data_IF_346655117506
#
_entry.id   IF_346655117506
#
_cell.length_a   1.000
_cell.length_b   1.000
_cell.length_c   1.000
_cell.angle_alpha   90.00
_cell.angle_beta   90.00
_cell.angle_gamma   90.00
#
_symmetry.space_group_name_H-M   'P 1'
#
loop_
_entity.id
_entity.type
_entity.pdbx_description
1 polymer ?
#
# COMPACT_ATOMS: atom_id res chain seq x y z
N UNK A 1 42.25 -2.88 -17.48
CA UNK A 1 42.53 -3.84 -16.66
C UNK A 1 41.95 -4.59 -15.63
N UNK A 2 40.75 -5.54 -16.63
CA UNK A 2 39.89 -6.43 -15.66
C UNK A 2 40.62 -7.13 -14.69
N UNK A 3 40.44 -6.61 -13.19
CA UNK A 3 40.55 -7.86 -12.28
C UNK A 3 40.37 -8.95 -12.07
N UNK A 4 40.64 -10.08 -12.62
CA UNK A 4 39.71 -11.70 -12.53
C UNK A 4 39.28 -11.64 -10.98
N UNK A 5 37.81 -11.51 -10.37
CA UNK A 5 37.52 -11.85 -9.58
C UNK A 5 37.78 -12.83 -8.89
N UNK A 6 38.26 -13.65 -8.32
CA UNK A 6 38.95 -14.70 -7.93
C UNK A 6 37.97 -15.22 -6.51
N UNK A 7 37.19 -16.13 -6.99
CA UNK A 7 36.20 -17.55 -6.51
C UNK A 7 37.10 -18.51 -6.03
N UNK A 8 37.29 -18.75 -4.23
CA UNK A 8 37.86 -19.64 -4.05
C UNK A 8 36.82 -20.76 -3.18
N UNK A 9 36.73 -22.12 -3.24
CA UNK A 9 35.89 -22.64 -2.81
C UNK A 9 36.50 -23.84 -1.72
N UNK A 10 36.13 -23.84 -0.76
CA UNK A 10 36.84 -24.73 0.28
C UNK A 10 35.65 -25.72 1.23
N UNK A 11 35.91 -27.27 0.64
CA UNK A 11 35.40 -27.95 1.99
C UNK A 11 35.91 -28.02 3.06
N UNK A 12 35.37 -28.35 3.89
CA UNK A 12 36.04 -28.28 5.68
C UNK A 12 34.92 -29.13 6.38
N UNK A 13 35.38 -29.61 7.72
CA UNK A 13 34.58 -30.21 8.73
C UNK A 13 34.62 -29.18 9.95
N UNK A 14 33.32 -29.19 10.73
CA UNK A 14 33.29 -28.39 11.65
C UNK A 14 33.76 -28.83 12.81
N UNK A 15 34.84 -29.26 13.95
CA UNK A 15 35.36 -30.06 14.20
C UNK A 15 35.04 -29.45 15.93
N UNK A 16 34.48 -28.11 16.07
CA UNK A 16 34.31 -27.41 17.00
C UNK A 16 32.42 -27.90 17.95
N UNK A 17 31.81 -29.43 17.67
CA UNK A 17 30.76 -29.81 17.96
C UNK A 17 31.02 -31.28 18.35
N UNK A 18 31.90 -31.39 17.76
CA UNK A 18 32.29 -32.66 17.62
C UNK A 18 33.32 -33.38 19.42
N UNK A 19 32.88 -34.56 19.33
CA UNK A 19 33.04 -35.01 21.05
C UNK A 19 35.05 -36.15 20.25
N UNK A 20 36.04 -36.29 20.52
CA UNK A 20 36.95 -36.70 19.89
C UNK A 20 36.53 -38.77 19.41
N UNK A 21 36.62 -38.14 18.08
CA UNK A 21 35.77 -39.93 17.09
C UNK A 21 34.47 -39.84 16.91
N UNK A 22 33.71 -38.91 17.16
CA UNK A 22 32.28 -38.37 16.65
C UNK A 22 32.31 -38.09 15.29
N UNK A 23 31.31 -38.43 14.59
CA UNK A 23 31.19 -37.64 13.47
C UNK A 23 30.82 -36.10 13.27
N UNK A 24 31.97 -35.38 12.15
CA UNK A 24 31.47 -34.23 12.25
C UNK A 24 31.42 -33.88 11.19
N UNK A 25 30.42 -32.32 11.29
CA UNK A 25 29.26 -31.73 9.95
C UNK A 25 30.25 -31.18 8.77
N UNK A 26 29.85 -31.83 7.60
CA UNK A 26 30.70 -31.06 6.28
C UNK A 26 29.89 -29.48 5.65
N UNK A 27 30.87 -28.92 5.61
CA UNK A 27 30.53 -27.34 5.55
C UNK A 27 31.66 -27.11 3.91
N UNK A 28 30.48 -26.06 3.24
CA UNK A 28 30.93 -25.28 2.26
C UNK A 28 31.14 -24.09 2.34
N UNK A 29 32.58 -23.20 2.44
CA UNK A 29 33.26 -22.59 2.31
C UNK A 29 33.34 -21.30 1.11
N UNK A 30 32.61 -20.68 0.12
CA UNK A 30 32.80 -19.68 -0.92
C UNK A 30 33.38 -18.42 -0.06
N UNK A 31 34.70 -18.14 -0.85
CA UNK A 31 34.77 -16.77 -0.74
C UNK A 31 35.39 -15.85 -1.74
N UNK A 32 34.40 -15.14 -1.89
CA UNK A 32 34.69 -14.30 -3.21
C UNK A 32 34.78 -12.35 -2.62
N UNK A 33 35.89 -12.06 -3.19
CA UNK A 33 36.36 -10.71 -2.93
C UNK A 33 37.00 -10.90 -1.81
N UNK A 34 37.27 -11.72 -1.17
CA UNK A 34 37.43 -11.64 0.29
C UNK A 34 36.77 -12.12 1.46
N UNK A 35 35.50 -11.64 1.08
CA UNK A 35 34.41 -12.72 1.93
C UNK A 35 33.37 -13.48 1.41
N UNK A 36 33.76 -14.10 2.53
CA UNK A 36 33.08 -15.71 3.19
C UNK A 36 31.15 -16.03 3.71
N UNK A 37 31.09 -16.89 2.15
CA UNK A 37 29.95 -17.36 2.56
C UNK A 37 29.81 -18.95 3.08
N UNK A 38 29.66 -19.29 4.04
CA UNK A 38 29.35 -21.04 4.39
C UNK A 38 28.09 -21.46 4.64
N UNK A 39 27.99 -22.69 4.13
CA UNK A 39 26.84 -23.52 4.22
C UNK A 39 26.81 -25.12 4.82
N UNK A 40 25.94 -25.52 5.54
CA UNK A 40 26.31 -26.99 5.58
C UNK A 40 25.99 -27.88 4.36
N UNK A 41 26.65 -29.47 4.30
CA UNK A 41 26.02 -30.04 3.34
C UNK A 41 25.09 -31.47 3.29
N UNK A 42 24.72 -30.89 4.92
CA UNK A 42 23.65 -31.93 5.65
C UNK A 42 24.15 -33.46 5.39
N UNK A 43 25.49 -33.41 5.72
CA UNK A 43 26.24 -34.82 5.73
C UNK A 43 26.79 -34.56 7.19
N UNK A 44 27.30 -35.91 7.69
CA UNK A 44 28.60 -35.92 8.86
C UNK A 44 29.18 -37.15 8.78
N UNK A 45 30.72 -36.97 8.77
CA UNK A 45 31.47 -37.90 8.64
C UNK A 45 32.32 -38.42 9.88
N UNK A 46 33.13 -39.45 9.93
CA UNK A 46 34.25 -39.41 11.08
C UNK A 46 35.67 -38.67 11.06
N UNK A 47 35.59 -37.55 11.62
CA UNK A 47 37.03 -36.87 11.34
C UNK A 47 38.24 -37.55 11.06
N UNK A 48 38.39 -39.03 11.46
CA UNK A 48 39.35 -39.49 11.01
C UNK A 48 39.58 -40.40 9.42
N UNK A 49 38.12 -40.09 8.56
CA UNK A 49 38.04 -40.21 7.18
C UNK A 49 38.24 -39.02 6.39
N UNK A 50 38.57 -37.71 7.12
CA UNK A 50 38.89 -36.80 6.22
C UNK A 50 40.06 -36.11 5.92
N UNK A 51 40.46 -36.30 4.60
CA UNK A 51 41.96 -35.89 3.97
C UNK A 51 41.34 -34.42 3.64
N UNK A 52 41.69 -33.12 4.23
CA UNK A 52 41.64 -31.96 4.14
C UNK A 52 42.86 -31.20 3.07
N UNK A 53 43.43 -31.87 2.50
CA UNK A 53 44.97 -31.90 1.46
C UNK A 53 44.08 -31.92 -0.08
N UNK A 54 43.03 -33.00 -0.30
CA UNK A 54 42.17 -33.50 -1.32
C UNK A 54 40.87 -32.57 -1.29
N UNK A 55 40.19 -32.67 0.22
CA UNK A 55 38.65 -32.47 0.48
C UNK A 55 37.69 -33.18 0.49
N UNK A 56 38.41 -34.42 0.53
CA UNK A 56 37.06 -35.76 0.14
C UNK A 56 37.10 -36.72 1.43
N UNK A 57 36.22 -37.44 1.80
CA UNK A 57 36.71 -38.30 2.60
C UNK A 57 37.24 -39.82 1.71
N UNK A 58 38.61 -40.28 2.40
CA UNK A 58 38.95 -41.53 2.19
C UNK A 58 38.71 -42.76 2.63
N UNK A 59 37.42 -42.92 3.41
CA UNK A 59 37.08 -43.84 4.35
C UNK A 59 36.23 -44.74 3.29
N UNK A 60 35.80 -45.93 3.98
CA UNK A 60 35.11 -46.84 2.73
C UNK A 60 33.64 -47.23 3.02
N UNK A 61 33.19 -46.37 4.21
CA UNK A 61 31.66 -46.46 4.70
C UNK A 61 30.67 -46.14 3.93
N UNK A 62 29.59 -46.00 3.76
CA UNK A 62 28.13 -45.47 2.76
C UNK A 62 28.30 -44.13 3.14
N UNK A 63 28.91 -43.74 4.29
CA UNK A 63 28.60 -42.37 5.13
C UNK A 63 29.65 -41.45 4.06
N UNK A 64 31.12 -41.95 3.79
CA UNK A 64 31.95 -41.72 3.19
C UNK A 64 31.64 -41.65 1.66
N UNK A 65 30.96 -42.22 0.70
CA UNK A 65 30.32 -41.95 -0.25
C UNK A 65 29.68 -41.11 -0.12
N UNK A 66 28.33 -40.89 0.26
CA UNK A 66 27.72 -39.89 0.72
C UNK A 66 27.86 -38.67 0.81
N UNK A 67 29.45 -38.34 1.88
CA UNK A 67 29.92 -37.41 1.85
C UNK A 67 30.59 -37.19 0.38
N UNK A 68 31.46 -37.72 -0.19
CA UNK A 68 32.12 -37.28 -1.76
C UNK A 68 31.11 -37.00 -2.61
N UNK A 69 29.87 -37.54 -2.76
CA UNK A 69 29.07 -37.14 -3.75
C UNK A 69 28.12 -35.96 -3.22
N UNK A 70 28.13 -35.57 -1.77
CA UNK A 70 27.68 -34.63 -1.48
C UNK A 70 28.90 -33.28 -1.88
N UNK A 71 30.04 -33.55 -1.96
CA UNK A 71 31.02 -32.60 -2.58
C UNK A 71 30.90 -32.50 -3.86
N UNK A 72 30.76 -33.42 -4.52
CA UNK A 72 30.32 -33.56 -6.28
C UNK A 72 29.27 -32.65 -6.47
N UNK A 73 27.96 -33.16 -6.25
CA UNK A 73 27.33 -32.32 -6.41
C UNK A 73 26.97 -30.60 -5.91
N UNK A 74 27.66 -30.68 -4.60
CA UNK A 74 27.83 -29.17 -4.31
C UNK A 74 28.52 -28.32 -5.38
N UNK A 75 29.55 -28.67 -5.92
CA UNK A 75 30.63 -28.42 -6.95
C UNK A 75 30.14 -27.84 -8.71
N UNK A 76 29.34 -28.84 -8.87
CA UNK A 76 27.86 -28.68 -9.71
C UNK A 76 27.30 -27.38 -9.27
N UNK A 77 26.73 -27.45 -8.21
CA UNK A 77 25.75 -26.88 -7.94
C UNK A 77 26.17 -25.19 -7.89
N UNK A 78 27.63 -25.26 -7.01
CA UNK A 78 28.17 -23.50 -7.50
C UNK A 78 28.44 -23.53 -8.70
N UNK A 79 29.22 -24.00 -9.59
CA UNK A 79 29.16 -23.55 -11.37
C UNK A 79 27.37 -23.05 -11.76
N UNK A 80 26.02 -23.62 -11.56
CA UNK A 80 25.17 -23.71 -12.03
C UNK A 80 24.95 -22.06 -11.72
N UNK A 81 25.22 -21.63 -10.46
CA UNK A 81 24.62 -20.83 -9.22
C UNK A 81 26.00 -19.35 -10.05
N UNK A 82 27.16 -19.45 -10.58
CA UNK A 82 27.86 -18.59 -11.17
C UNK A 82 27.70 -18.74 -12.25
N UNK A 83 27.35 -19.49 -12.93
CA UNK A 83 26.67 -19.05 -14.29
C UNK A 83 25.49 -18.55 -14.86
N UNK A 84 24.41 -18.81 -13.35
CA UNK A 84 23.05 -18.01 -13.72
C UNK A 84 23.39 -16.48 -12.80
N UNK A 85 24.47 -16.10 -12.30
CA UNK A 85 25.04 -15.14 -11.96
C UNK A 85 25.42 -14.35 -13.16
N UNK A 86 26.21 -14.57 -13.98
CA UNK A 86 27.17 -14.01 -15.49
C UNK A 86 25.77 -14.32 -16.34
N UNK A 87 24.81 -14.95 -17.10
CA UNK A 87 23.04 -14.92 -17.52
C UNK A 87 22.62 -13.42 -17.10
N UNK A 88 22.62 -13.35 -15.94
CA UNK A 88 22.00 -12.42 -15.29
C UNK A 88 22.07 -11.01 -15.19
N UNK A 89 23.64 -10.60 -15.69
CA UNK A 89 24.45 -9.61 -15.44
C UNK A 89 24.60 -9.11 -14.04
N UNK A 90 24.27 -9.99 -13.04
CA UNK A 90 24.67 -9.65 -11.91
C UNK A 90 26.14 -9.64 -11.22
N UNK A 91 26.62 -8.75 -10.83
CA UNK A 91 27.95 -8.74 -10.48
C UNK A 91 28.70 -10.12 -9.07
N UNK A 92 29.63 -10.28 -9.41
CA UNK A 92 30.12 -11.93 -8.08
C UNK A 92 30.45 -11.37 -7.04
N UNK A 93 29.54 -11.59 -6.36
CA UNK A 93 29.68 -11.14 -4.63
C UNK A 93 28.75 -12.21 -3.93
N UNK A 94 29.45 -12.33 -2.81
CA UNK A 94 28.87 -13.35 -1.62
C UNK A 94 27.43 -12.79 -1.58
N UNK A 95 26.73 -11.65 -1.91
CA UNK A 95 25.51 -11.64 -1.81
C UNK A 95 24.56 -12.32 -2.79
N UNK A 96 24.97 -11.73 -3.97
CA UNK A 96 24.14 -12.10 -5.12
C UNK A 96 24.47 -14.03 -5.34
N UNK A 97 25.79 -14.49 -5.15
CA UNK A 97 26.41 -15.50 -4.82
C UNK A 97 24.64 -16.83 -4.01
N UNK A 98 24.83 -15.87 -2.59
CA UNK A 98 23.74 -16.46 -1.37
C UNK A 98 22.31 -15.68 -2.19
N UNK A 99 22.44 -15.44 -2.82
CA UNK A 99 20.93 -14.87 -3.20
C UNK A 99 20.43 -16.23 -4.15
N UNK A 100 21.19 -16.76 -5.05
CA UNK A 100 20.73 -17.94 -6.08
C UNK A 100 21.19 -19.37 -5.14
N UNK A 101 21.95 -19.45 -4.56
CA UNK A 101 22.24 -20.62 -4.04
C UNK A 101 21.23 -20.82 -2.84
N UNK A 102 20.70 -20.09 -2.27
CA UNK A 102 19.30 -20.23 -1.26
C UNK A 102 18.53 -20.03 -1.75
N UNK A 103 18.60 -20.24 -3.01
CA UNK A 103 17.00 -19.86 -3.42
C UNK A 103 16.64 -21.47 -3.39
N UNK A 104 15.20 -21.49 -2.52
CA UNK A 104 14.54 -22.59 -2.79
C UNK A 104 14.11 -22.95 -4.20
N UNK A 105 13.94 -24.31 -4.40
CA UNK A 105 13.06 -25.08 -5.53
C UNK A 105 11.98 -23.82 -6.11
N UNK A 106 11.34 -23.00 -5.26
CA UNK A 106 10.40 -21.93 -5.68
C UNK A 106 11.03 -21.09 -6.59
N UNK A 107 10.03 -20.99 -7.45
CA UNK A 107 10.16 -20.02 -9.01
C UNK A 107 10.29 -18.28 -8.22
N UNK A 108 9.90 -18.17 -7.20
CA UNK A 108 9.45 -17.01 -6.35
C UNK A 108 10.15 -16.42 -5.19
N UNK A 109 10.94 -16.77 -5.37
CA UNK A 109 12.44 -16.44 -4.14
C UNK A 109 12.97 -15.17 -4.49
N UNK A 110 12.64 -14.75 -4.89
CA UNK A 110 12.94 -12.84 -5.16
C UNK A 110 11.97 -11.94 -4.38
N UNK A 111 11.85 -10.83 -4.10
CA UNK A 111 10.89 -9.92 -3.99
C UNK A 111 10.26 -9.23 -4.93
N UNK A 112 11.06 -9.30 -5.86
CA UNK A 112 10.75 -8.97 -7.52
C UNK A 112 9.68 -10.30 -8.35
N UNK A 113 10.05 -11.55 -8.10
CA UNK A 113 9.39 -12.19 -8.32
C UNK A 113 8.34 -12.78 -7.85
N UNK A 114 8.12 -12.68 -6.50
CA UNK A 114 6.74 -12.97 -5.58
C UNK A 114 5.77 -11.56 -6.35
N UNK A 115 6.30 -10.56 -5.73
CA UNK A 115 5.52 -9.47 -6.08
C UNK A 115 4.40 -9.43 -7.92
N UNK A 116 5.75 -10.26 -8.53
CA UNK A 116 5.12 -10.34 -10.09
C UNK A 116 4.16 -11.40 -10.04
N UNK A 117 4.11 -12.37 -9.17
CA UNK A 117 3.56 -13.58 -8.99
C UNK A 117 2.09 -13.23 -8.78
N UNK A 118 1.98 -12.20 -7.43
CA UNK A 118 0.86 -11.55 -6.42
C UNK A 118 0.26 -10.51 -7.86
N UNK A 119 1.23 -9.79 -8.47
CA UNK A 119 0.04 -8.98 -9.27
C UNK A 119 -0.25 -9.62 -10.58
N UNK A 120 0.47 -10.89 -11.27
CA UNK A 120 -0.68 -11.81 -11.87
C UNK A 120 -1.56 -12.24 -11.50
N UNK A 121 -1.73 -13.43 -10.47
CA UNK A 121 -2.86 -13.52 -10.07
C UNK A 121 -4.06 -12.66 -9.37
N UNK A 122 -3.53 -11.75 -8.40
CA UNK A 122 -4.54 -10.98 -8.29
C UNK A 122 -4.93 -9.72 -8.93
N UNK A 123 -4.52 -9.49 -10.08
CA UNK A 123 -4.51 -8.39 -11.11
C UNK A 123 -5.91 -8.34 -11.80
N UNK A 124 -6.49 -9.41 -12.21
CA UNK A 124 -7.58 -9.22 -12.46
C UNK A 124 -9.04 -8.56 -11.23
N UNK A 125 -8.46 -8.90 -10.44
CA UNK A 125 -9.48 -8.91 -8.97
C UNK A 125 -9.45 -7.78 -8.31
N UNK A 126 -8.28 -6.93 -8.02
CA UNK A 126 -7.92 -5.88 -8.39
C UNK A 126 -8.08 -4.91 -8.87
N UNK A 127 -9.06 -3.62 -8.46
CA UNK A 127 -8.80 -2.30 -9.05
C UNK A 127 -7.81 -2.29 -9.81
N UNK A 128 -7.60 -1.19 -10.40
CA UNK A 128 -6.62 -0.51 -11.21
C UNK A 128 -5.75 0.31 -10.19
N UNK A 129 -6.04 1.15 -9.41
CA UNK A 129 -5.63 2.05 -8.67
C UNK A 129 -4.77 1.13 -7.37
N UNK A 130 -5.07 0.18 -7.21
CA UNK A 130 -4.63 -0.48 -5.90
C UNK A 130 -3.68 -1.44 -6.20
N UNK A 131 -3.44 -1.80 -8.03
CA UNK A 131 -2.70 -2.87 -8.58
C UNK A 131 -1.44 -1.79 -8.96
N UNK A 132 -1.78 -0.42 -9.25
CA UNK A 132 -1.24 0.72 -9.31
C UNK A 132 -0.25 0.83 -7.90
N UNK A 133 -0.65 0.84 -6.53
CA UNK A 133 0.05 1.05 -5.82
C UNK A 133 0.82 -0.69 -5.07
N UNK A 134 0.54 -1.44 -5.80
CA UNK A 134 1.41 -2.75 -5.37
C UNK A 134 2.64 -2.55 -6.40
N UNK A 135 2.51 -2.10 -7.78
CA UNK A 135 4.08 -1.57 -8.68
C UNK A 135 4.49 -0.47 -7.76
N UNK A 136 3.90 0.65 -7.44
CA UNK A 136 4.77 1.18 -6.65
C UNK A 136 5.17 0.96 -5.76
N UNK A 137 4.74 -0.07 -4.82
CA UNK A 137 5.74 -0.26 -3.71
C UNK A 137 6.71 -0.93 -4.12
N UNK A 138 6.43 -2.19 -4.98
CA UNK A 138 7.96 -3.09 -5.73
C UNK A 138 8.68 -1.94 -5.80
N UNK A 139 8.30 -1.04 -6.41
CA UNK A 139 9.27 0.22 -7.00
C UNK A 139 10.27 0.74 -5.65
N UNK A 140 9.75 0.95 -4.70
CA UNK A 140 10.41 1.72 -3.81
C UNK A 140 11.32 0.76 -2.84
N UNK A 141 10.66 -0.69 -3.17
CA UNK A 141 11.31 -1.80 -2.35
C UNK A 141 12.86 -2.17 -3.39
N UNK A 142 12.94 -2.55 -4.49
CA UNK A 142 13.96 -2.26 -5.37
C UNK A 142 14.83 -1.32 -5.28
N UNK A 143 14.32 0.15 -4.99
CA UNK A 143 15.56 1.02 -4.80
C UNK A 143 16.28 1.02 -3.75
N UNK A 144 15.30 0.82 -2.48
CA UNK A 144 15.82 0.49 -1.10
C UNK A 144 16.56 -0.66 -0.96
N UNK A 145 16.75 -1.36 -1.43
CA UNK A 145 17.16 -2.68 -1.89
C UNK A 145 18.83 -2.48 -2.81
N UNK A 146 18.43 -1.58 -3.55
CA UNK A 146 19.71 -1.19 -4.59
C UNK A 146 20.90 -0.20 -3.55
N UNK A 147 19.99 0.75 -2.98
CA UNK A 147 20.80 1.52 -2.16
C UNK A 147 21.58 1.38 -0.78
N UNK A 148 20.83 0.48 -0.20
CA UNK A 148 21.64 -0.19 1.24
C UNK A 148 21.86 -1.76 1.04
N UNK A 149 21.42 -2.69 0.15
CA UNK A 149 22.75 -4.37 -0.04
C UNK A 149 22.91 -3.96 -1.47
N UNK A 150 22.84 -3.31 -2.13
CA UNK A 150 23.92 -2.93 -3.53
C UNK A 150 23.37 -4.39 -4.40
N UNK A 151 22.40 -4.60 -4.11
CA UNK A 151 21.98 -6.17 -5.29
C UNK A 151 20.85 -5.33 -6.06
N UNK A 152 20.56 -5.91 -6.91
CA UNK A 152 19.28 -5.90 -8.14
C UNK A 152 18.54 -6.25 -7.39
N UNK A 153 18.03 -7.54 -6.49
CA UNK A 153 16.85 -7.99 -5.90
C UNK A 153 17.42 -8.80 -4.88
N UNK A 154 16.11 -8.97 -3.71
CA UNK A 154 16.57 -9.88 -2.74
C UNK A 154 15.26 -10.98 -2.22
N UNK A 155 16.44 -11.91 -1.63
CA UNK A 155 15.77 -13.30 -1.10
C UNK A 155 15.02 -13.42 -0.36
N UNK A 156 13.49 -13.92 -0.46
CA UNK A 156 12.13 -13.46 0.41
C UNK A 156 12.53 -14.09 1.47
N UNK A 157 13.88 -15.36 1.76
CA UNK A 157 14.24 -15.86 3.08
C UNK A 157 15.22 -15.51 3.89
N UNK A 158 15.66 -14.65 3.21
CA UNK A 158 16.66 -13.43 3.95
C UNK A 158 15.95 -12.46 4.64
N UNK A 159 14.94 -11.34 4.34
CA UNK A 159 14.14 -10.96 4.71
C UNK A 159 13.92 -11.21 6.53
N UNK A 160 14.22 -10.12 7.30
CA UNK A 160 14.35 -10.33 8.66
C UNK A 160 13.21 -8.75 9.26
N UNK A 161 12.78 -9.09 10.43
CA UNK A 161 12.41 -7.69 11.34
C UNK A 161 13.43 -6.17 10.66
N UNK A 162 14.54 -6.32 10.63
CA UNK A 162 15.99 -5.72 10.77
C UNK A 162 15.04 -4.77 8.88
N UNK A 163 15.20 -5.66 8.56
CA UNK A 163 14.96 -5.20 6.71
C UNK A 163 13.69 -4.09 6.44
N UNK A 164 12.47 -4.74 7.51
CA UNK A 164 11.14 -4.61 7.32
C UNK A 164 11.63 -2.38 8.37
N UNK A 165 11.90 -2.19 9.29
CA UNK A 165 12.31 -1.10 9.84
C UNK A 165 12.83 -0.04 9.11
N UNK A 166 14.24 -0.84 8.55
CA UNK A 166 15.29 -0.25 7.58
C UNK A 166 14.22 0.20 6.41
N UNK A 167 13.45 -0.24 5.62
CA UNK A 167 12.52 0.04 4.58
C UNK A 167 11.91 1.09 4.95
N UNK A 168 10.83 1.05 6.23
CA UNK A 168 10.23 2.18 6.79
C UNK A 168 10.89 3.47 6.78
N UNK A 169 11.76 3.25 7.21
CA UNK A 169 12.80 4.59 7.68
C UNK A 169 12.90 5.03 6.31
N UNK A 170 13.64 4.20 5.45
CA UNK A 170 14.02 4.70 4.36
C UNK A 170 12.78 5.31 3.19
N UNK A 171 11.38 4.80 3.47
CA UNK A 171 10.36 5.71 2.93
C UNK A 171 10.04 6.95 3.55
N UNK A 172 10.21 7.01 4.58
CA UNK A 172 10.34 8.03 5.53
C UNK A 172 11.16 9.54 5.26
N UNK A 173 11.86 9.13 5.13
CA UNK A 173 13.42 9.68 4.39
C UNK A 173 13.21 9.87 2.67
N UNK A 174 12.21 9.29 2.10
CA UNK A 174 12.45 9.09 0.75
C UNK A 174 12.10 10.97 0.07
N UNK A 175 12.79 12.04 -0.15
CA UNK A 175 12.79 12.71 -0.86
C UNK A 175 12.81 12.94 -2.37
N UNK A 176 12.33 14.07 -2.78
CA UNK A 176 12.67 14.11 -4.68
C UNK A 176 12.54 15.51 -4.71
N UNK A 177 13.01 16.06 -5.34
CA UNK A 177 13.47 17.64 -5.41
C UNK A 177 13.58 18.51 -3.79
N UNK A 178 13.80 17.91 -3.60
CA UNK A 178 14.33 18.15 -1.53
C UNK A 178 13.18 18.15 -0.89
N UNK A 179 12.05 17.43 -1.50
CA UNK A 179 10.62 17.47 -0.61
C UNK A 179 10.37 16.18 -0.21
N UNK A 180 9.68 15.81 0.57
CA UNK A 180 9.36 14.56 1.64
C UNK A 180 7.77 14.01 1.07
N UNK A 181 8.26 13.40 0.10
CA UNK A 181 7.18 12.68 -0.94
C UNK A 181 6.53 11.01 -0.16
N UNK A 182 7.22 10.48 0.50
CA UNK A 182 6.42 9.64 1.38
C UNK A 182 6.32 9.84 2.82
N UNK A 183 4.92 10.26 3.18
CA UNK A 183 4.50 11.06 4.23
C UNK A 183 4.25 9.71 5.64
N UNK A 184 4.14 9.71 6.72
CA UNK A 184 4.27 8.04 7.52
C UNK A 184 2.74 7.55 7.07
N UNK A 185 1.68 8.03 7.14
CA UNK A 185 0.66 7.07 6.66
C UNK A 185 0.79 6.69 4.97
N UNK A 186 1.57 7.11 3.99
CA UNK A 186 1.98 6.60 2.83
C UNK A 186 3.00 5.64 3.30
N UNK A 187 3.71 5.73 3.64
CA UNK A 187 4.51 4.79 4.21
C UNK A 187 4.11 3.30 4.70
N UNK A 188 3.53 3.62 5.90
CA UNK A 188 2.53 2.62 6.23
C UNK A 188 1.58 1.97 5.43
N UNK A 189 0.85 2.61 4.42
CA UNK A 189 0.35 2.17 3.16
C UNK A 189 1.58 1.02 2.40
N UNK A 190 2.89 1.02 2.14
CA UNK A 190 3.61 0.34 1.52
C UNK A 190 3.97 -0.88 2.19
N UNK A 191 4.25 -0.73 3.56
CA UNK A 191 4.31 -1.98 4.33
C UNK A 191 3.18 -2.79 4.71
N UNK A 192 2.19 -2.37 4.85
CA UNK A 192 1.05 -2.92 4.64
C UNK A 192 0.76 -3.84 3.48
N UNK A 193 0.93 -3.60 2.07
CA UNK A 193 1.12 -3.70 0.93
C UNK A 193 2.27 -5.35 0.84
N UNK A 194 3.59 -4.75 1.18
CA UNK A 194 4.70 -5.93 1.69
C UNK A 194 3.88 -6.71 2.33
N UNK A 195 3.58 -6.54 3.62
CA UNK A 195 3.26 -7.96 4.73
C UNK A 195 1.72 -8.41 3.87
N UNK A 196 1.06 -8.12 3.33
CA UNK A 196 0.32 -8.80 2.14
C UNK A 196 0.69 -9.87 1.11
N UNK A 197 2.12 -9.56 0.66
CA UNK A 197 2.84 -9.88 -0.46
C UNK A 197 3.28 -11.01 0.37
N UNK A 198 4.23 -10.59 1.22
CA UNK A 198 4.37 -12.04 2.02
C UNK A 198 4.11 -12.86 2.81
N UNK A 199 2.67 -12.62 3.02
CA UNK A 199 1.76 -13.85 3.63
C UNK A 199 1.27 -14.64 1.93
N UNK A 200 1.37 -14.14 1.22
CA UNK A 200 1.48 -15.43 -0.29
C UNK A 200 2.56 -15.87 0.25
N UNK A 201 3.43 -15.73 0.43
CA UNK A 201 4.32 -16.57 -0.19
C UNK A 201 4.34 -17.60 1.31
N UNK A 202 3.76 -17.00 2.88
CA UNK A 202 3.71 -18.04 3.56
C UNK A 202 2.76 -18.82 3.74
N UNK A 203 1.42 -18.70 2.96
CA UNK A 203 0.77 -19.24 2.76
C UNK A 203 0.44 -20.41 1.65
N UNK A 204 1.61 -20.66 0.86
CA UNK A 204 2.52 -21.01 0.16
C UNK A 204 3.35 -22.34 0.26
N UNK A 205 3.48 -21.89 1.22
CA UNK A 205 4.72 -22.74 2.31
C UNK A 205 5.99 -22.10 1.48
N UNK A 206 6.38 -20.91 0.83
CA UNK A 206 8.28 -20.78 0.25
C UNK A 206 8.67 -19.96 1.15
N UNK A 207 7.96 -19.64 2.45
CA UNK A 207 8.41 -18.95 4.05
C UNK A 207 7.82 -19.78 4.89
N UNK A 208 8.62 -20.07 6.14
CA UNK A 208 8.50 -20.68 7.77
C UNK A 208 7.19 -19.60 8.33
N UNK A 209 7.44 -18.33 8.00
CA UNK A 209 6.56 -17.51 9.09
C UNK A 209 7.05 -16.16 8.06
N UNK A 210 6.22 -15.22 7.93
CA UNK A 210 6.02 -13.44 7.40
C UNK A 210 6.64 -12.53 8.32
N UNK A 211 8.32 -12.56 8.26
CA UNK A 211 8.80 -11.57 8.62
C UNK A 211 8.59 -9.66 9.03
N UNK A 212 7.64 -9.34 7.80
CA UNK A 212 7.09 -8.48 7.60
C UNK A 212 6.17 -7.96 9.21
N UNK A 213 6.59 -7.07 9.80
CA UNK A 213 5.88 -6.71 10.95
C UNK A 213 5.15 -5.19 10.84
N UNK A 214 4.17 -5.08 11.03
CA UNK A 214 2.90 -3.94 11.09
C UNK A 214 3.02 -3.52 12.42
N UNK A 215 3.77 -4.10 13.48
CA UNK A 215 3.96 -3.66 15.03
C UNK A 215 4.71 -2.40 15.28
N UNK A 216 4.00 -1.53 16.26
CA UNK A 216 5.07 -0.11 16.41
C UNK A 216 4.82 1.12 15.11
N UNK A 217 4.03 0.44 14.02
CA UNK A 217 3.95 1.23 12.69
C UNK A 217 2.27 1.96 12.59
N UNK A 218 1.81 3.09 13.37
CA UNK A 218 0.81 3.45 13.42
C UNK A 218 0.54 4.81 11.98
N UNK A 219 -1.01 4.27 12.54
CA UNK A 219 -1.26 5.60 11.37
C UNK A 219 -1.56 6.67 12.11
N UNK A 220 -1.38 7.86 11.84
CA UNK A 220 -1.48 9.63 12.03
C UNK A 220 -2.85 9.99 12.24
N UNK A 221 -3.66 10.02 13.05
CA UNK A 221 -5.25 10.65 12.50
C UNK A 221 -5.13 11.80 12.08
N UNK A 222 -5.12 12.24 10.47
CA UNK A 222 -5.33 13.61 9.65
C UNK A 222 -6.63 13.88 9.59
N UNK A 223 -7.08 15.08 10.06
CA UNK A 223 -8.05 16.04 10.09
C UNK A 223 -8.03 16.36 8.51
N UNK A 224 -9.37 16.08 8.06
CA UNK A 224 -9.86 16.68 6.61
C UNK A 224 -10.40 17.40 6.35
N UNK A 225 -10.93 18.52 7.63
CA UNK A 225 -11.91 19.50 7.79
C UNK A 225 -13.06 19.13 6.80
N UNK A 226 -13.82 20.22 6.99
CA UNK A 226 -15.29 20.59 6.23
C UNK A 226 -15.32 21.48 6.41
N UNK A 227 -16.41 22.43 5.60
CA UNK A 227 -17.43 23.29 5.40
C UNK A 227 -18.59 23.85 6.26
N UNK A 228 -17.99 24.75 6.94
CA UNK A 228 -19.03 25.19 7.84
C UNK A 228 -20.39 26.07 6.81
N UNK A 229 -21.83 26.05 7.29
CA UNK A 229 -23.14 26.78 6.52
C UNK A 229 -22.59 27.78 6.03
N UNK A 230 -21.69 28.82 6.33
CA UNK A 230 -21.54 29.91 6.53
C UNK A 230 -20.61 29.81 5.33
N UNK A 231 -19.44 29.08 5.13
CA UNK A 231 -18.43 28.89 3.98
C UNK A 231 -19.11 28.05 2.90
N UNK A 232 -19.59 26.96 3.05
CA UNK A 232 -20.97 26.89 2.01
C UNK A 232 -22.04 27.66 1.63
N UNK A 233 -22.48 28.68 1.93
CA UNK A 233 -23.28 29.77 1.67
C UNK A 233 -22.39 30.43 0.56
N UNK A 234 -21.07 30.92 1.46
CA UNK A 234 -19.97 31.76 0.61
C UNK A 234 -19.49 31.74 -0.72
N UNK A 235 -19.84 29.87 -0.66
CA UNK A 235 -18.91 29.22 -2.36
C UNK A 235 -19.98 29.22 -2.60
N UNK A 236 -21.48 29.04 -2.58
CA UNK A 236 -22.80 29.01 -3.65
C UNK A 236 -23.06 30.33 -4.25
N UNK A 237 -22.85 31.23 -3.75
CA UNK A 237 -23.56 32.93 -4.00
C UNK A 237 -21.96 33.49 -4.73
N UNK A 238 -20.66 33.19 -4.59
CA UNK A 238 -19.76 33.66 -5.18
C UNK A 238 -19.62 33.86 -6.51
N UNK A 239 -19.73 34.59 -7.30
CA UNK A 239 -19.25 34.84 -8.96
C UNK A 239 -17.81 34.28 -9.40
N UNK A 240 -18.34 33.45 -10.55
CA UNK A 240 -17.09 32.61 -10.52
C UNK A 240 -17.25 32.69 -12.31
N UNK A 241 -15.90 32.43 -13.11
CA UNK A 241 -16.06 32.50 -14.43
C UNK A 241 -16.90 31.13 -14.95
N UNK A 242 -17.47 30.42 -16.00
CA UNK A 242 -18.25 29.69 -16.26
C UNK A 242 -17.47 28.47 -16.04
N UNK A 243 -15.98 27.76 -16.31
CA UNK A 243 -15.56 26.83 -16.22
C UNK A 243 -15.39 26.21 -14.71
N UNK A 244 -15.71 27.26 -13.97
CA UNK A 244 -15.36 27.03 -12.48
C UNK A 244 -16.71 27.00 -12.09
N UNK A 245 -17.85 27.54 -12.17
CA UNK A 245 -18.74 27.42 -11.76
C UNK A 245 -19.16 25.72 -12.04
N UNK A 246 -19.01 25.39 -13.29
CA UNK A 246 -19.54 23.78 -13.16
C UNK A 246 -19.11 22.91 -12.07
N UNK A 247 -17.42 23.44 -12.29
CA UNK A 247 -16.75 22.69 -11.24
C UNK A 247 -17.67 22.76 -9.33
N UNK A 248 -17.82 24.10 -9.46
CA UNK A 248 -18.48 24.23 -8.48
C UNK A 248 -20.06 23.74 -8.21
N UNK A 249 -20.70 23.73 -8.89
CA UNK A 249 -21.94 23.00 -8.98
C UNK A 249 -21.84 21.32 -8.80
N UNK A 250 -21.19 20.81 -9.42
CA UNK A 250 -20.90 19.06 -9.21
C UNK A 250 -20.32 19.25 -7.94
N UNK A 251 -19.68 19.95 -7.30
CA UNK A 251 -19.00 19.89 -5.62
C UNK A 251 -20.21 20.34 -4.96
N UNK A 252 -21.24 21.08 -5.13
CA UNK A 252 -21.82 21.22 -4.19
C UNK A 252 -23.15 20.03 -4.10
N UNK A 253 -23.48 19.80 -5.13
CA UNK A 253 -24.21 18.29 -5.80
C UNK A 253 -23.59 17.45 -4.54
N UNK A 254 -22.07 17.33 -4.67
CA UNK A 254 -21.44 16.17 -3.75
C UNK A 254 -21.56 16.74 -2.27
N UNK A 255 -21.27 17.74 -2.16
CA UNK A 255 -22.36 18.29 -0.99
C UNK A 255 -23.94 18.14 -0.46
N UNK A 256 -24.49 18.17 -0.47
CA UNK A 256 -25.83 17.95 -0.66
C UNK A 256 -26.41 16.58 -0.67
N UNK A 257 -25.07 15.49 -1.50
CA UNK A 257 -25.78 14.26 -1.40
C UNK A 257 -25.01 13.32 -1.23
N UNK A 258 -24.00 13.18 -0.38
CA UNK A 258 -22.49 12.67 0.20
C UNK A 258 -21.87 11.86 -0.96
N UNK A 259 -22.59 12.15 -1.93
CA UNK A 259 -21.58 11.12 -3.41
C UNK A 259 -20.17 11.27 -3.28
N UNK A 260 -19.67 9.89 -3.57
CA UNK A 260 -17.97 10.04 -3.72
C UNK A 260 -17.57 10.31 -5.64
N UNK A 261 -16.80 11.29 -5.83
CA UNK A 261 -16.23 11.28 -7.23
C UNK A 261 -16.62 10.35 -8.35
N UNK A 262 -15.99 9.24 -8.06
CA UNK A 262 -16.36 8.11 -8.60
C UNK A 262 -17.53 7.94 -9.13
N UNK A 263 -18.68 7.91 -7.65
CA UNK A 263 -20.13 7.56 -8.02
C UNK A 263 -21.02 8.47 -8.70
N UNK A 264 -20.17 10.13 -8.63
CA UNK A 264 -20.78 10.99 -9.61
C UNK A 264 -20.32 10.77 -11.30
N UNK A 265 -19.26 10.44 -11.44
CA UNK A 265 -19.04 10.44 -12.83
C UNK A 265 -19.84 9.39 -13.78
N UNK A 266 -20.31 8.48 -12.75
CA UNK A 266 -21.40 7.67 -13.68
C UNK A 266 -22.99 7.79 -13.82
N UNK A 267 -23.49 9.26 -12.89
CA UNK A 267 -24.28 9.01 -12.29
C UNK A 267 -25.43 9.46 -13.69
N UNK A 268 -26.80 8.82 -13.73
CA UNK A 268 -27.35 8.83 -14.67
C UNK A 268 -28.96 9.07 -14.29
N UNK A 269 -29.63 9.62 -14.96
CA UNK A 269 -31.10 10.17 -14.66
C UNK A 269 -32.11 8.37 -13.60
N UNK A 270 -31.04 7.39 -14.20
CA UNK A 270 -31.90 5.94 -13.51
C UNK A 270 -31.45 6.20 -12.43
N UNK A 271 -30.73 6.81 -12.07
CA UNK A 271 -30.69 6.76 -10.78
C UNK A 271 -31.63 7.80 -10.07
N UNK A 272 -32.03 8.46 -10.81
CA UNK A 272 -33.36 9.65 -9.77
C UNK A 272 -34.41 8.87 -9.90
N UNK A 273 -34.94 8.50 -8.69
CA UNK A 273 -36.34 7.70 -8.70
C UNK A 273 -37.29 8.93 -7.95
N UNK A 274 -38.67 8.21 -8.51
CA UNK A 274 -40.00 8.37 -7.09
C UNK A 274 -40.38 8.07 -5.81
N UNK A 275 -39.69 8.39 -4.87
CA UNK A 275 -39.98 7.82 -3.68
C UNK A 275 -41.88 7.79 -3.18
N UNK A 276 -41.83 7.03 -2.19
CA UNK A 276 -43.73 6.46 -2.06
C UNK A 276 -43.59 8.25 -1.26
N UNK A 277 -43.35 8.73 -1.12
CA UNK A 277 -43.47 10.11 -0.56
C UNK A 277 -43.65 11.22 -1.29
N UNK A 278 -43.79 10.89 -2.75
CA UNK A 278 -43.41 11.54 -3.81
C UNK A 278 -42.80 12.48 -4.10
N UNK A 279 -41.68 12.61 -3.28
CA UNK A 279 -40.22 12.94 -3.70
C UNK A 279 -39.21 12.44 -4.33
N UNK A 280 -38.05 13.29 -5.23
CA UNK A 280 -36.86 12.75 -5.93
C UNK A 280 -36.48 11.67 -4.67
N UNK A 281 -35.88 10.11 -5.38
CA UNK A 281 -34.79 10.31 -4.43
C UNK A 281 -33.68 9.23 -5.56
N UNK A 282 -32.80 10.00 -5.00
CA UNK A 282 -31.15 9.17 -4.74
C UNK A 282 -30.73 7.67 -4.67
N UNK A 283 -31.00 6.63 -5.58
CA UNK A 283 -30.68 5.62 -5.23
C UNK A 283 -29.60 5.08 -6.67
N UNK A 284 -28.40 4.54 -5.70
CA UNK A 284 -27.49 3.71 -6.38
C UNK A 284 -26.17 3.10 -5.70
N UNK A 285 -25.66 1.88 -6.63
CA UNK A 285 -24.81 1.19 -5.62
C UNK A 285 -23.31 1.89 -6.23
N UNK A 286 -22.59 2.06 -4.48
CA UNK A 286 -21.59 2.75 -4.39
C UNK A 286 -20.58 1.39 -5.29
N UNK A 287 -19.62 2.58 -6.17
CA UNK A 287 -18.65 1.71 -7.02
C UNK A 287 -17.78 1.32 -6.07
N UNK A 288 -17.28 1.61 -5.20
CA UNK A 288 -16.42 0.83 -3.91
C UNK A 288 -16.95 0.15 -3.20
N UNK A 289 -17.76 -0.14 -2.78
CA UNK A 289 -18.04 -0.91 -1.48
C UNK A 289 -19.15 -1.88 -2.00
N UNK A 290 -19.90 -1.44 -3.27
CA UNK A 290 -21.10 -2.35 -4.24
C UNK A 290 -22.77 -2.10 -2.74
N UNK A 291 -22.54 -1.48 -1.62
CA UNK A 291 -23.19 -0.79 -1.02
C UNK A 291 -24.51 0.02 -1.72
N UNK A 292 -25.41 -0.25 -1.25
CA UNK A 292 -26.59 0.44 -2.09
C UNK A 292 -27.03 1.70 -1.15
N UNK A 293 -26.95 2.80 -1.55
CA UNK A 293 -27.61 3.97 -1.07
C UNK A 293 -28.65 4.81 -2.00
N UNK A 294 -30.14 4.79 -0.66
CA UNK A 294 -31.05 5.62 -0.91
C UNK A 294 -31.12 6.70 -0.05
N UNK A 295 -31.46 7.92 -0.62
CA UNK A 295 -31.45 9.23 0.32
C UNK A 295 -32.57 9.82 -0.76
N UNK A 296 -32.81 11.35 -0.21
CA UNK A 296 -34.43 11.98 -0.39
C UNK A 296 -33.56 12.84 -1.03
N UNK A 297 -33.58 13.19 -2.63
CA UNK A 297 -32.89 14.63 -3.00
C UNK A 297 -33.45 16.08 -2.07
N UNK A 298 -32.13 16.12 -2.27
CA UNK A 298 -32.57 17.69 -1.05
C UNK A 298 -32.57 18.52 -2.11
N UNK A 299 -33.28 19.83 -1.29
CA UNK A 299 -33.88 21.05 -2.62
C UNK A 299 -32.65 22.09 -3.49
N UNK A 300 -31.41 21.87 -3.15
CA UNK A 300 -30.16 22.60 -3.72
C UNK A 300 -29.82 21.58 -4.58
N UNK A 301 -29.73 20.50 -4.43
CA UNK A 301 -29.61 19.45 -5.04
C UNK A 301 -30.09 19.10 -6.37
N UNK A 302 -31.56 19.13 -6.01
CA UNK A 302 -32.30 18.83 -7.30
C UNK A 302 -32.44 19.94 -8.41
N UNK A 303 -32.26 21.17 -7.64
CA UNK A 303 -31.96 22.61 -8.37
C UNK A 303 -30.93 22.54 -9.56
N UNK A 304 -29.75 21.73 -8.88
CA UNK A 304 -28.44 21.74 -9.64
C UNK A 304 -28.70 20.26 -10.99
N UNK A 305 -29.38 19.66 -10.41
CA UNK A 305 -29.97 18.71 -11.58
C UNK A 305 -30.75 19.30 -12.60
N UNK A 306 -31.51 20.17 -12.51
CA UNK A 306 -32.07 20.63 -13.26
C UNK A 306 -31.64 21.48 -14.28
N UNK A 307 -30.59 22.18 -13.64
CA UNK A 307 -29.33 22.86 -14.54
C UNK A 307 -28.78 22.18 -15.74
N UNK A 308 -28.52 21.32 -15.52
CA UNK A 308 -27.93 19.20 -16.36
C UNK A 308 -28.87 18.54 -16.85
N UNK A 309 -29.82 18.58 -16.61
CA UNK A 309 -30.71 17.65 -17.07
C UNK A 309 -31.34 17.91 -18.33
N UNK A 310 -31.48 19.42 -19.03
CA UNK A 310 -31.85 20.25 -19.69
C UNK A 310 -31.93 19.28 -21.28
N UNK A 311 -31.04 18.33 -21.62
CA UNK A 311 -30.93 17.84 -23.00
C UNK A 311 -30.89 16.41 -22.63
N UNK A 312 -32.36 16.32 -22.52
CA UNK A 312 -33.00 15.56 -21.92
C UNK A 312 -34.18 14.42 -22.72
N UNK A 313 -33.68 13.83 -23.74
CA UNK A 313 -34.98 13.11 -24.13
C UNK A 313 -34.55 11.69 -25.01
N UNK A 314 -33.32 11.63 -25.23
CA UNK A 314 -32.51 10.61 -26.22
C UNK A 314 -31.53 10.09 -25.53
N UNK A 315 -31.16 10.14 -24.41
CA UNK A 315 -30.17 9.67 -23.95
C UNK A 315 -30.25 9.28 -22.19
N UNK A 316 -31.36 8.16 -21.78
CA UNK A 316 -31.16 7.83 -20.51
C UNK A 316 -30.34 7.57 -19.53
N UNK A 317 -29.41 6.49 -20.54
CA UNK A 317 -27.85 6.43 -19.88
C UNK A 317 -26.73 6.83 -19.81
N UNK A 318 -26.89 7.94 -20.03
CA UNK A 318 -25.73 8.85 -20.44
C UNK A 318 -25.78 9.54 -19.16
N UNK A 319 -24.11 9.77 -18.45
CA UNK A 319 -23.94 10.96 -17.37
C UNK A 319 -24.38 12.37 -17.49
N UNK A 320 -25.15 12.36 -16.18
CA UNK A 320 -25.71 13.72 -15.78
C UNK A 320 -24.41 14.63 -15.87
N UNK A 321 -23.60 14.14 -15.63
CA UNK A 321 -22.07 15.65 -15.24
C UNK A 321 -20.93 15.35 -15.89
N UNK A 322 -20.41 15.72 -16.89
CA UNK A 322 -19.41 15.92 -17.44
C UNK A 322 -18.25 15.86 -16.41
N UNK A 323 -17.91 15.24 -15.50
CA UNK A 323 -16.61 15.23 -14.27
C UNK A 323 -15.41 15.29 -15.07
N UNK A 324 -14.90 16.38 -14.88
CA UNK A 324 -13.07 16.62 -15.00
C UNK A 324 -12.49 15.51 -14.29
N UNK A 325 -11.19 14.94 -14.55
CA UNK A 325 -10.53 13.79 -13.83
C UNK A 325 -10.30 15.24 -12.60
N UNK A 326 -9.80 14.07 -11.29
CA UNK A 326 -9.71 14.13 -10.04
C UNK A 326 -8.34 15.34 -9.74
N UNK A 327 -7.32 15.17 -10.63
CA UNK A 327 -6.65 16.56 -10.08
C UNK A 327 -7.32 18.01 -10.89
N UNK A 328 -7.98 18.05 -12.22
CA UNK A 328 -8.51 19.04 -12.73
C UNK A 328 -9.14 19.66 -11.46
N UNK A 329 -10.31 18.92 -11.27
CA UNK A 329 -11.14 19.14 -10.21
C UNK A 329 -10.72 19.85 -9.16
N UNK A 330 -10.05 19.12 -8.09
CA UNK A 330 -9.05 19.85 -7.20
C UNK A 330 -8.33 20.91 -7.26
N UNK A 331 -7.81 21.38 -8.29
CA UNK A 331 -7.65 22.23 -8.59
C UNK A 331 -8.06 23.61 -9.41
N UNK A 332 -9.25 23.17 -9.67
CA UNK A 332 -10.44 24.01 -9.74
C UNK A 332 -10.78 24.55 -8.48
N UNK A 333 -11.53 23.59 -7.51
CA UNK A 333 -11.20 23.92 -6.32
C UNK A 333 -10.92 24.55 -5.09
N UNK A 334 -9.51 24.66 -5.42
CA UNK A 334 -8.53 25.40 -5.00
C UNK A 334 -8.56 27.01 -5.46
N UNK A 335 -8.86 27.31 -6.71
CA UNK A 335 -8.87 28.38 -7.19
C UNK A 335 -10.09 29.24 -6.66
N UNK A 336 -11.31 28.55 -6.66
CA UNK A 336 -12.76 28.87 -6.11
C UNK A 336 -12.73 29.23 -4.60
N UNK A 337 -11.93 28.09 -3.72
CA UNK A 337 -11.51 28.43 -2.35
C UNK A 337 -11.02 29.98 -1.81
N UNK A 338 -10.07 30.35 -3.09
CA UNK A 338 -9.17 31.24 -3.39
C UNK A 338 -10.34 32.76 -3.48
N UNK A 339 -11.11 32.61 -4.63
CA UNK A 339 -11.88 33.74 -5.49
C UNK A 339 -13.28 33.52 -4.04
N UNK A 340 -13.56 32.75 -3.59
CA UNK A 340 -14.53 32.88 -2.55
C UNK A 340 -14.26 33.06 -1.09
N UNK A 341 -12.44 33.70 -0.83
CA UNK A 341 -11.77 33.65 0.32
C UNK A 341 -12.12 32.78 1.67
N UNK A 342 -12.55 31.68 1.03
CA UNK A 342 -12.50 31.02 1.91
C UNK A 342 -10.74 30.28 2.24
N UNK A 343 -10.56 30.21 3.75
CA UNK A 343 -9.03 29.93 4.23
C UNK A 343 -9.06 28.36 4.32
N UNK A 344 -9.24 27.66 3.02
CA UNK A 344 -9.46 26.28 4.07
C UNK A 344 -8.82 25.42 1.98
N UNK A 345 -8.63 24.64 2.42
CA UNK A 345 -7.67 23.66 1.59
C UNK A 345 -8.59 22.89 0.95
N UNK A 346 -9.77 23.04 0.11
CA UNK A 346 -11.41 22.26 -0.41
C UNK A 346 -10.14 21.05 -1.22
N UNK A 347 -10.48 20.05 -1.00
CA UNK A 347 -10.59 19.00 -2.09
C UNK A 347 -12.13 18.52 -2.23
N UNK A 348 -12.00 17.89 -3.80
CA UNK A 348 -13.91 16.85 -3.70
C UNK A 348 -14.27 16.23 -2.41
N UNK A 349 -13.32 15.41 -1.89
CA UNK A 349 -13.69 14.74 -0.83
C UNK A 349 -13.94 15.22 0.13
N UNK A 350 -13.59 16.83 0.59
CA UNK A 350 -14.36 17.41 1.60
C UNK A 350 -15.86 17.48 1.40
N UNK A 351 -16.12 17.57 0.24
CA UNK A 351 -18.11 17.46 0.42
C UNK A 351 -18.69 16.28 0.66
N UNK A 352 -18.26 15.07 1.07
CA UNK A 352 -18.79 14.17 1.60
C UNK A 352 -18.69 14.31 3.00
N UNK A 353 -17.50 14.71 3.34
CA UNK A 353 -17.27 15.47 5.11
C UNK A 353 -18.14 16.09 5.11
N UNK A 354 -18.43 17.65 4.57
CA UNK A 354 -19.63 18.22 4.43
C UNK A 354 -20.73 17.73 4.86
N UNK A 355 -21.20 16.81 3.82
CA UNK A 355 -22.40 16.28 3.81
C UNK A 355 -23.00 15.28 5.28
N UNK A 356 -21.82 14.60 5.89
CA UNK A 356 -21.73 13.95 7.06
C UNK A 356 -21.80 14.92 7.69
N UNK A 357 -21.15 16.05 8.07
CA UNK A 357 -21.06 17.00 9.30
C UNK A 357 -22.05 18.04 8.86
N UNK A 358 -22.01 19.01 8.27
CA UNK A 358 -22.67 20.15 8.06
C UNK A 358 -24.20 20.06 7.51
N UNK A 359 -24.34 18.82 6.91
CA UNK A 359 -26.01 18.72 6.59
C UNK A 359 -26.59 17.97 7.11
N UNK A 360 -26.04 17.04 7.74
CA UNK A 360 -26.81 15.78 8.54
C UNK A 360 -26.51 15.97 9.99
N UNK A 361 -25.48 15.58 10.43
CA UNK A 361 -25.57 15.39 11.92
C UNK A 361 -25.36 16.37 12.66
N UNK A 362 -25.40 17.94 12.14
CA UNK A 362 -25.59 19.42 12.99
C UNK A 362 -27.02 19.37 12.89
N UNK A 363 -27.48 18.91 12.05
CA UNK A 363 -29.06 19.06 11.82
C UNK A 363 -29.75 17.64 12.48
N UNK A 364 -29.16 17.30 12.88
CA UNK A 364 -29.86 16.16 14.11
C UNK A 364 -29.81 15.10 13.65
N UNK A 365 -29.58 14.52 12.30
CA UNK A 365 -29.80 13.22 11.78
C UNK A 365 -29.05 11.91 12.61
N UNK A 366 -29.55 10.57 12.59
CA UNK A 366 -29.03 9.95 13.48
C UNK A 366 -27.65 9.02 12.81
N UNK A 367 -26.81 9.15 13.15
CA UNK A 367 -25.40 8.47 12.87
C UNK A 367 -25.35 8.01 12.06
N UNK A 368 -26.56 6.37 12.39
CA UNK A 368 -27.28 5.25 11.82
C UNK A 368 -27.22 5.61 10.21
N UNK A 369 -28.29 6.69 10.98
CA UNK A 369 -29.21 6.95 9.12
C UNK A 369 -27.99 7.41 8.19
N UNK A 370 -27.29 8.42 9.05
CA UNK A 370 -26.01 9.38 8.20
C UNK A 370 -24.73 8.22 7.67
N UNK A 371 -24.67 6.93 8.30
CA UNK A 371 -24.08 5.74 7.65
C UNK A 371 -24.76 5.16 6.21
N UNK A 372 -26.05 4.78 6.66
CA UNK A 372 -26.77 4.65 5.34
C UNK A 372 -26.85 5.10 4.06
N UNK A 373 -26.74 6.79 4.54
CA UNK A 373 -27.02 7.79 3.80
C UNK A 373 -25.75 7.74 2.66
N UNK A 374 -24.29 7.08 3.74
CA UNK A 374 -23.19 7.17 2.94
C UNK A 374 -23.04 6.10 2.09
N UNK A 375 -23.72 4.92 2.54
CA UNK A 375 -23.76 3.70 1.99
C UNK A 375 -21.76 2.87 2.82
N UNK A 376 -21.73 3.60 4.18
CA UNK A 376 -20.89 2.82 4.99
C UNK A 376 -21.13 1.46 5.35
N UNK A 377 -20.52 0.25 4.99
CA UNK A 377 -20.36 -0.97 5.53
C UNK A 377 -20.16 -1.28 6.87
N UNK A 378 -19.57 -0.26 7.90
CA UNK A 378 -19.51 -0.28 9.40
C UNK A 378 -19.72 1.14 9.83
N UNK A 379 -20.73 1.21 11.02
CA UNK A 379 -20.77 2.30 11.68
C UNK A 379 -19.19 2.87 12.12
N UNK A 380 -18.28 2.22 12.60
CA UNK A 380 -16.90 3.06 12.90
C UNK A 380 -16.67 3.97 11.86
N UNK A 381 -17.10 3.76 10.05
CA UNK A 381 -16.27 4.49 9.18
C UNK A 381 -16.90 5.91 9.58
N UNK A 382 -18.23 6.33 10.52
CA UNK A 382 -18.82 6.99 10.30
C UNK A 382 -18.52 7.73 11.32
N UNK A 383 -18.21 7.44 12.80
CA UNK A 383 -17.96 7.57 13.94
C UNK A 383 -17.25 8.93 14.12
N UNK A 384 -15.88 8.97 12.60
CA UNK A 384 -15.12 9.83 12.83
C UNK A 384 -15.84 11.28 12.60
N UNK A 385 -16.89 11.54 12.08
CA UNK A 385 -17.62 12.53 11.99
C UNK A 385 -18.31 13.14 13.18
N UNK A 386 -18.53 12.50 13.99
CA UNK A 386 -18.94 12.64 15.53
C UNK A 386 -18.06 13.14 16.11
N UNK A 387 -17.08 12.49 16.35
CA UNK A 387 -15.80 12.64 17.31
C UNK A 387 -15.61 14.22 16.93
N UNK A 388 -15.66 14.79 15.63
CA UNK A 388 -15.85 16.54 15.09
C UNK A 388 -16.54 17.29 15.29
N UNK A 389 -17.86 17.20 15.72
CA UNK A 389 -19.01 17.54 16.35
C UNK A 389 -18.45 17.74 17.69
N UNK A 390 -18.44 16.73 18.63
CA UNK A 390 -18.39 16.50 19.88
C UNK A 390 -17.20 17.70 20.63
N UNK A 391 -16.30 17.87 19.71
CA UNK A 391 -15.35 18.91 19.60
C UNK A 391 -15.89 20.94 19.57
N UNK A 392 -16.90 20.81 18.87
CA UNK A 392 -17.33 22.06 18.31
C UNK A 392 -18.47 22.75 19.37
N UNK A 393 -18.89 21.71 19.80
CA UNK A 393 -19.88 21.99 21.04
C UNK A 393 -19.46 21.91 22.34
N UNK A 394 -18.04 21.46 22.09
CA UNK A 394 -17.32 21.65 23.82
C UNK A 394 -16.97 23.74 23.64
N UNK A 395 -16.59 23.88 22.11
CA UNK A 395 -15.71 24.95 21.89
C UNK A 395 -16.96 25.85 22.32
N UNK A 396 -18.16 25.90 21.23
CA UNK A 396 -19.32 26.71 21.55
C UNK A 396 -19.94 26.84 23.10
N UNK A 397 -19.97 26.00 23.57
CA UNK A 397 -20.48 25.85 25.02
C UNK A 397 -19.59 26.42 26.02
N UNK A 398 -17.99 26.47 26.04
CA UNK A 398 -17.26 27.14 26.86
C UNK A 398 -17.20 28.60 26.47
N UNK A 399 -17.54 28.78 25.24
CA UNK A 399 -17.74 30.14 24.56
C UNK A 399 -18.82 30.82 25.00
N UNK A 400 -19.80 30.55 25.26
CA UNK A 400 -21.55 30.76 25.90
C UNK A 400 -21.04 30.66 27.31
N UNK A 401 -20.53 29.73 28.01
CA UNK A 401 -20.43 29.79 29.12
C UNK A 401 -19.21 31.26 29.51
N UNK A 402 -18.25 31.49 28.87
CA UNK A 402 -17.43 32.50 29.68
C UNK A 402 -18.46 34.08 28.93
N UNK A 403 -19.11 34.45 27.69
CA UNK A 403 -19.55 35.15 27.64
C UNK A 403 -20.47 35.76 28.74
N UNK A 404 -21.53 34.47 29.45
CA UNK A 404 -22.46 34.52 30.35
C UNK A 404 -21.69 35.10 31.59
N UNK A 405 -20.32 34.91 31.77
CA UNK A 405 -19.58 35.16 32.88
C UNK A 405 -19.33 36.23 33.36
N UNK A 406 -19.03 36.94 31.70
CA UNK A 406 -18.71 38.68 31.61
C UNK A 406 -19.46 39.34 31.64
N UNK A 407 -20.92 39.13 31.55
CA UNK A 407 -22.08 39.70 31.66
C UNK A 407 -22.67 39.99 32.87
N UNK A 408 -22.20 39.45 34.07
CA UNK A 408 -22.46 39.38 35.23
C UNK A 408 -21.29 40.06 35.91
#
# INVERSE_FOLDING_TARGET
MSQKKKMNVLFWLRKSRAQNGANAPLYCRITINGQRYDFPLNVSIRSTSWNASIQKSIGKTEQDREANRAIDNARIAIEEVTAKITEKNYELNTANFRLIHTAPTCQYNTIKLLFEYHNNIEGDTLRESTYKGYRVTLRHLLNFIRIKYHVADYNITSIDKTFTMEFYAYLKGYRKEGKIKCRTNAALKHIQRFHKVMNLAERNEWINRNPVILEGIHQTKVNKGFLSEEELQVITHTMLPSHLAVTRDIFLFAVYTGMCYCDIQELTNDNITRGIDGNQWLQYYRKKTNQRVSLPLLQPAARILMQYATHKDTHQHLPIFQVPCNQVINRSLKQIATIAKVNKKITFHMARHTFATTITLCNRIPIETVSKMLGHAKLSTTQIYAEVIDTRFSNKYSDNIDKKASNQ
#
